data_IF_790495953398
#
_entry.id   IF_790495953398
#
_cell.length_a   1.000
_cell.length_b   1.000
_cell.length_c   1.000
_cell.angle_alpha   90.00
_cell.angle_beta   90.00
_cell.angle_gamma   90.00
#
_symmetry.space_group_name_H-M   'P 1'
#
loop_
_entity.id
_entity.type
_entity.pdbx_description
1 polymer ?
#
# COMPACT_ATOMS: atom_id res chain seq x y z
N UNK A 1 8.32 -13.52 9.20
CA UNK A 1 7.27 -12.70 9.49
C UNK A 1 7.26 -12.06 11.11
N UNK A 2 6.64 -10.41 11.19
CA UNK A 2 7.20 -9.97 11.98
C UNK A 2 5.31 -9.71 12.73
N UNK A 3 4.96 -9.24 13.90
CA UNK A 3 4.01 -9.08 15.09
C UNK A 3 4.19 -8.16 15.80
N UNK A 4 3.00 -7.08 16.37
CA UNK A 4 3.18 -6.28 16.86
C UNK A 4 4.23 -5.30 17.14
N UNK A 5 4.28 -4.74 15.70
CA UNK A 5 5.60 -3.65 15.92
C UNK A 5 5.50 -2.23 15.52
N UNK A 6 6.50 -1.74 15.41
CA UNK A 6 6.45 -0.39 15.43
C UNK A 6 7.07 0.31 13.99
N UNK A 7 7.10 0.96 12.86
CA UNK A 7 7.52 1.64 12.03
C UNK A 7 8.47 2.65 12.29
N UNK A 8 9.43 2.70 12.91
CA UNK A 8 9.78 4.46 13.48
C UNK A 8 10.30 5.21 12.55
N UNK A 9 10.76 4.53 11.33
CA UNK A 9 11.07 5.52 9.96
C UNK A 9 11.09 4.53 8.53
N UNK A 10 10.28 4.54 7.52
CA UNK A 10 10.21 3.85 6.63
C UNK A 10 10.37 4.94 5.23
N UNK A 11 11.25 5.63 4.53
CA UNK A 11 11.12 6.68 3.85
C UNK A 11 10.06 6.06 2.47
N UNK A 12 10.32 4.97 1.95
CA UNK A 12 9.21 3.90 0.91
C UNK A 12 7.93 4.32 1.33
N UNK A 13 7.66 3.79 2.44
CA UNK A 13 5.94 3.66 3.25
C UNK A 13 5.59 5.55 3.55
N UNK A 14 6.84 6.67 3.77
CA UNK A 14 6.27 7.44 4.20
C UNK A 14 6.02 8.19 2.70
N UNK A 15 6.90 8.49 1.72
CA UNK A 15 6.44 8.49 0.41
C UNK A 15 5.05 8.11 -0.48
N UNK A 16 4.99 6.62 0.01
CA UNK A 16 3.92 6.54 -0.76
C UNK A 16 2.77 7.17 -0.12
N UNK A 17 2.37 7.41 1.35
CA UNK A 17 1.73 7.69 1.55
C UNK A 17 1.41 9.10 1.81
N UNK A 18 2.62 9.88 1.70
CA UNK A 18 2.52 11.43 1.13
C UNK A 18 1.94 11.61 -0.27
N UNK A 19 2.47 10.42 -1.28
CA UNK A 19 1.50 10.24 -2.68
C UNK A 19 0.24 10.43 -2.94
N UNK A 20 -0.50 9.48 -1.48
CA UNK A 20 -1.63 9.16 -1.65
C UNK A 20 -2.67 10.38 -0.62
N UNK A 21 -1.83 11.63 0.03
CA UNK A 21 -2.33 12.63 0.14
C UNK A 21 -2.64 13.60 -0.48
N UNK A 22 -1.56 13.63 -1.28
CA UNK A 22 -1.24 14.59 -2.30
C UNK A 22 -2.89 14.50 -3.65
N UNK A 23 -2.64 13.04 -4.04
CA UNK A 23 -3.34 12.77 -5.31
C UNK A 23 -5.22 12.79 -5.10
N UNK A 24 -5.31 13.16 -3.65
CA UNK A 24 -6.51 13.30 -3.21
C UNK A 24 -6.86 14.11 -1.64
N UNK A 25 -7.60 14.87 -1.84
CA UNK A 25 -8.43 15.70 -0.62
C UNK A 25 -8.69 14.69 0.21
N UNK A 26 -8.52 13.49 0.83
CA UNK A 26 -9.35 12.71 1.26
C UNK A 26 -9.32 12.04 1.97
N UNK A 27 -7.69 11.96 2.68
CA UNK A 27 -7.07 10.80 3.70
C UNK A 27 -7.05 11.79 5.30
N UNK A 28 -7.62 12.89 4.99
CA UNK A 28 -7.71 13.59 6.55
C UNK A 28 -6.14 13.23 7.17
N UNK A 29 -5.55 13.90 8.37
CA UNK A 29 -4.42 13.88 9.05
C UNK A 29 -3.68 12.65 8.56
N UNK A 30 -2.77 12.47 7.62
CA UNK A 30 -1.74 11.16 7.45
C UNK A 30 -1.53 10.85 9.32
N UNK A 31 -1.08 9.53 9.52
CA UNK A 31 -1.14 8.80 10.72
C UNK A 31 0.50 9.23 10.84
N UNK A 32 1.09 10.60 11.78
CA UNK A 32 1.89 11.21 11.97
C UNK A 32 3.07 9.86 12.45
N UNK A 33 3.95 9.70 11.11
CA UNK A 33 5.00 9.27 11.31
C UNK A 33 6.13 10.20 12.79
N UNK A 34 5.47 10.44 13.64
CA UNK A 34 6.52 10.89 14.69
C UNK A 34 7.53 10.10 15.27
N UNK A 35 8.03 10.82 16.16
CA UNK A 35 9.01 10.02 17.22
C UNK A 35 8.44 9.15 17.53
N UNK A 36 7.14 8.39 18.12
CA UNK A 36 6.69 7.13 18.33
C UNK A 36 6.90 6.34 17.27
N UNK A 37 6.80 6.55 16.55
CA UNK A 37 6.31 5.80 14.54
C UNK A 37 5.04 5.10 14.71
N UNK A 38 4.86 4.36 13.59
CA UNK A 38 3.40 3.53 13.65
C UNK A 38 3.14 2.08 13.83
N UNK A 39 2.58 2.03 14.76
CA UNK A 39 1.93 0.46 15.27
C UNK A 39 1.72 -0.21 14.15
N UNK A 40 2.16 -1.69 13.90
CA UNK A 40 1.43 -2.79 13.03
C UNK A 40 0.99 -3.99 13.42
N UNK A 41 0.33 -4.46 13.70
CA UNK A 41 0.36 -6.07 13.96
C UNK A 41 0.61 -7.01 13.44
N UNK A 42 0.91 -6.78 12.16
CA UNK A 42 1.68 -8.04 11.24
C UNK A 42 2.43 -7.20 9.90
N UNK A 43 3.46 -7.39 9.82
CA UNK A 43 4.14 -7.40 8.46
C UNK A 43 4.71 -8.67 7.60
N UNK A 44 4.54 -9.14 7.01
CA UNK A 44 4.96 -10.34 5.95
C UNK A 44 5.47 -9.87 4.99
N UNK A 45 6.63 -10.82 4.42
CA UNK A 45 7.50 -10.69 3.22
C UNK A 45 7.37 -12.25 2.60
N UNK A 46 7.29 -12.11 1.75
CA UNK A 46 7.89 -13.65 1.32
C UNK A 46 8.67 -13.10 -0.21
N UNK A 47 10.01 -13.40 -0.09
CA UNK A 47 10.89 -13.05 -0.92
C UNK A 47 12.38 -14.32 -1.33
N UNK A 48 12.44 -14.57 -2.44
CA UNK A 48 13.89 -14.98 -2.94
C UNK A 48 14.68 -14.34 -3.42
N UNK A 49 15.70 -15.07 -3.75
CA UNK A 49 17.04 -14.10 -4.02
C UNK A 49 17.74 -15.03 -5.37
N UNK A 50 17.48 -14.35 -6.29
CA UNK A 50 18.40 -15.05 -7.69
C UNK A 50 18.58 -14.09 -8.54
N UNK A 51 20.42 -14.09 -9.24
CA UNK A 51 21.04 -13.91 -9.87
C UNK A 51 20.87 -11.79 -9.98
N UNK A 52 21.28 -11.42 -8.30
CA UNK A 52 21.18 -9.97 -7.88
C UNK A 52 20.08 -9.23 -8.07
N UNK A 53 18.84 -10.08 -8.18
CA UNK A 53 17.85 -9.66 -7.65
C UNK A 53 17.02 -9.91 -6.49
N UNK A 54 16.19 -9.14 -5.57
CA UNK A 54 15.31 -9.85 -5.02
C UNK A 54 13.80 -9.60 -5.10
N UNK A 55 13.32 -10.58 -5.56
CA UNK A 55 12.09 -11.40 -6.09
C UNK A 55 11.22 -11.30 -4.71
N UNK A 56 10.24 -10.66 -4.22
CA UNK A 56 8.82 -10.11 -3.48
C UNK A 56 7.76 -10.94 -3.99
N UNK A 57 7.15 -12.08 -3.72
CA UNK A 57 5.82 -12.61 -4.22
C UNK A 57 4.86 -12.21 -2.99
N UNK A 58 5.46 -11.93 -2.06
CA UNK A 58 4.33 -11.01 -0.91
C UNK A 58 5.35 -9.82 -0.20
N UNK A 59 4.34 -8.69 -0.29
CA UNK A 59 4.51 -8.03 0.96
C UNK A 59 3.22 -7.67 1.40
N UNK A 60 2.76 -7.79 2.66
CA UNK A 60 1.79 -7.90 3.20
C UNK A 60 1.95 -7.18 4.67
N UNK A 61 1.43 -6.07 4.69
CA UNK A 61 1.65 -4.89 6.21
C UNK A 61 0.10 -4.80 7.01
N UNK A 62 -0.82 -4.97 7.69
CA UNK A 62 -1.33 -5.20 8.58
C UNK A 62 -1.57 -3.91 9.98
N UNK A 63 -2.24 -3.23 9.94
CA UNK A 63 -2.13 -2.03 10.63
C UNK A 63 -3.35 -1.47 11.19
N UNK A 64 -3.78 -0.91 12.26
CA UNK A 64 -5.24 -0.41 12.38
C UNK A 64 -5.08 0.98 11.63
N UNK A 65 -4.31 1.47 11.39
CA UNK A 65 -4.54 2.34 10.30
C UNK A 65 -4.45 2.14 8.79
N UNK A 66 -3.45 1.34 8.35
CA UNK A 66 -3.27 1.21 6.95
C UNK A 66 -3.10 -0.51 6.61
N UNK A 67 -3.31 -0.74 5.88
CA UNK A 67 -3.20 -2.49 5.11
C UNK A 67 -2.50 -2.12 3.86
N UNK A 68 -1.13 -3.09 3.83
CA UNK A 68 -0.54 -2.82 2.81
C UNK A 68 -0.63 -4.48 1.53
N UNK A 69 -0.67 -4.59 0.48
CA UNK A 69 -0.62 -5.98 -0.14
C UNK A 69 0.06 -5.53 -1.40
N UNK A 70 0.55 -6.48 -1.71
CA UNK A 70 1.63 -6.41 -2.91
C UNK A 70 2.67 -7.66 -3.47
N UNK A 71 3.43 -6.97 -4.27
CA UNK A 71 4.45 -7.80 -4.52
C UNK A 71 5.75 -6.74 -5.64
N UNK A 72 6.39 -7.21 -5.86
CA UNK A 72 7.70 -7.06 -6.70
C UNK A 72 9.03 -7.04 -6.93
N UNK A 73 9.99 -6.57 -7.92
CA UNK A 73 11.36 -7.18 -7.82
C UNK A 73 12.24 -5.73 -7.09
N UNK A 74 13.23 -6.09 -6.80
CA UNK A 74 14.67 -5.19 -6.50
C UNK A 74 15.32 -6.16 -7.63
N UNK A 75 15.97 -5.03 -8.28
CA UNK A 75 17.14 -5.57 -9.28
C UNK A 75 18.56 -4.85 -8.32
N UNK A 76 19.44 -5.20 -7.40
CA UNK A 76 20.56 -5.06 -7.08
C UNK A 76 21.31 -4.50 -8.08
N UNK A 77 21.74 -5.52 -8.81
CA UNK A 77 22.81 -5.04 -10.33
C UNK A 77 22.58 -3.97 -10.80
N UNK A 78 21.24 -3.67 -10.99
CA UNK A 78 20.71 -2.18 -11.73
C UNK A 78 20.57 -1.16 -10.91
N UNK A 79 20.46 -1.59 -9.74
CA UNK A 79 19.92 -0.36 -8.46
C UNK A 79 18.67 0.19 -8.64
N UNK A 80 17.53 -0.68 -9.26
CA UNK A 80 16.15 -0.37 -9.60
C UNK A 80 15.14 -1.36 -8.66
N UNK A 81 14.18 -0.45 -8.97
CA UNK A 81 12.77 -1.67 -8.26
C UNK A 81 11.77 -1.37 -9.20
N UNK A 82 10.89 -2.05 -9.46
CA UNK A 82 9.15 -2.35 -9.47
C UNK A 82 8.50 -3.24 -8.65
N UNK A 83 7.62 -2.45 -8.05
CA UNK A 83 6.92 -2.67 -6.97
C UNK A 83 5.30 -2.26 -7.33
N UNK A 84 4.41 -2.97 -7.09
CA UNK A 84 3.06 -3.03 -7.47
C UNK A 84 2.46 -3.12 -6.15
N UNK A 85 1.82 -2.23 -5.27
CA UNK A 85 1.03 -2.34 -3.86
C UNK A 85 -0.54 -1.70 -4.08
N UNK A 86 -0.83 -2.70 -3.30
CA UNK A 86 -2.83 -1.85 -2.59
C UNK A 86 -2.39 -1.18 -1.44
N UNK A 87 -3.04 0.20 -1.79
CA UNK A 87 -2.46 0.73 -0.15
C UNK A 87 -3.92 0.90 0.42
N UNK A 88 -4.24 0.52 1.53
CA UNK A 88 -5.83 0.64 2.31
C UNK A 88 -5.79 1.48 3.52
N UNK A 89 -6.28 2.44 3.23
CA UNK A 89 -6.38 3.27 4.39
C UNK A 89 -7.63 3.49 5.09
N UNK A 90 -7.58 2.47 6.45
CA UNK A 90 -8.62 1.76 7.24
C UNK A 90 -9.43 3.26 8.23
N UNK A 91 -8.57 4.00 8.46
CA UNK A 91 -9.66 4.61 9.48
C UNK A 91 -10.27 5.67 8.85
N UNK A 92 -9.42 6.22 7.54
CA UNK A 92 -10.36 7.38 6.90
C UNK A 92 -12.15 6.64 6.15
N UNK A 93 -12.09 5.94 6.01
CA UNK A 93 -13.20 5.15 5.13
C UNK A 93 -14.66 6.01 5.67
N UNK A 94 -14.79 6.23 6.84
CA UNK A 94 -16.28 6.56 7.43
C UNK A 94 -15.90 8.25 6.63
N UNK A 95 -15.14 9.09 6.24
CA UNK A 95 -14.93 10.16 5.71
C UNK A 95 -14.92 10.07 4.05
N UNK A 96 -14.60 8.82 3.00
CA UNK A 96 -15.12 8.76 2.26
C UNK A 96 -16.14 8.45 1.93
N UNK A 97 -17.03 7.29 2.94
CA UNK A 97 -18.16 7.13 2.65
C UNK A 97 -19.54 8.26 2.88
N UNK A 98 -18.96 9.20 3.81
CA UNK A 98 -19.88 10.27 3.14
C UNK A 98 -19.72 11.26 2.15
N UNK A 99 -18.99 11.21 1.40
CA UNK A 99 -18.90 11.56 -0.33
C UNK A 99 -19.25 11.10 -1.19
N UNK A 100 -19.23 9.52 -0.90
CA UNK A 100 -19.89 8.55 -2.14
C UNK A 100 -20.71 7.51 -1.90
N UNK A 101 -21.98 8.21 -1.89
CA UNK A 101 -22.75 7.42 -0.78
C UNK A 101 -23.10 6.11 -1.80
N UNK A 102 -22.89 5.79 -2.61
CA UNK A 102 -22.71 4.12 -3.37
C UNK A 102 -22.20 2.90 -2.96
N UNK A 103 -20.82 3.26 -2.39
CA UNK A 103 -20.31 2.56 -1.21
C UNK A 103 -20.94 2.13 -0.03
N UNK A 104 -21.44 2.94 0.68
CA UNK A 104 -21.78 3.17 1.73
C UNK A 104 -22.64 1.39 2.48
N UNK A 105 -23.66 0.73 1.13
CA UNK A 105 -23.85 -0.38 1.86
C UNK A 105 -23.20 -1.02 2.36
N UNK A 106 -22.21 -1.11 1.64
CA UNK A 106 -21.41 -2.86 1.61
C UNK A 106 -20.16 -2.61 2.75
N UNK A 107 -19.84 -1.63 3.65
CA UNK A 107 -19.26 -1.85 4.37
C UNK A 107 -17.53 -1.75 4.28
N UNK A 108 -17.21 -1.58 2.46
CA UNK A 108 -16.17 -1.80 1.90
C UNK A 108 -14.69 -0.90 1.97
N UNK A 109 -13.79 -1.69 1.84
CA UNK A 109 -12.53 -0.94 2.59
C UNK A 109 -11.97 0.02 0.91
N UNK A 110 -11.95 1.28 0.72
CA UNK A 110 -11.03 1.55 -0.25
C UNK A 110 -9.76 1.34 -0.39
N UNK A 111 -9.04 0.33 -1.20
CA UNK A 111 -7.68 -0.05 -1.90
C UNK A 111 -7.38 0.77 -3.38
N UNK A 112 -6.11 2.06 -3.20
CA UNK A 112 -5.45 2.71 -4.33
C UNK A 112 -4.51 1.32 -4.47
N UNK A 113 -4.34 1.24 -5.98
CA UNK A 113 -3.30 0.70 -6.38
C UNK A 113 -2.07 1.80 -7.12
N UNK A 114 -1.16 1.41 -6.75
CA UNK A 114 0.26 2.09 -6.76
C UNK A 114 1.46 1.64 -7.13
N UNK A 115 2.53 2.24 -7.88
CA UNK A 115 3.32 1.87 -8.87
C UNK A 115 4.62 2.34 -8.08
N UNK A 116 5.65 1.46 -7.63
CA UNK A 116 6.85 2.14 -7.51
C UNK A 116 8.19 1.67 -8.68
N UNK A 117 8.57 2.43 -8.97
CA UNK A 117 9.64 2.05 -10.08
C UNK A 117 11.00 2.74 -10.24
N UNK A 118 11.86 2.60 -10.95
CA UNK A 118 13.13 3.41 -10.75
C UNK A 118 14.28 3.08 -10.05
N UNK A 119 14.93 4.41 -9.56
CA UNK A 119 16.06 3.92 -9.16
C UNK A 119 15.82 3.57 -7.80
N UNK A 120 16.21 3.10 -6.87
CA UNK A 120 16.38 2.32 -5.31
C UNK A 120 16.11 2.75 -4.28
N UNK A 121 17.04 3.92 -4.85
CA UNK A 121 17.14 5.34 -3.63
C UNK A 121 16.08 6.45 -3.37
N UNK A 122 16.25 6.15 -4.84
CA UNK A 122 14.53 7.88 -5.28
C UNK A 122 13.68 7.28 -6.70
N UNK A 123 12.89 5.99 -6.21
CA UNK A 123 11.92 5.66 -7.04
C UNK A 123 10.82 6.24 -7.23
N UNK A 124 10.42 6.61 -8.62
CA UNK A 124 8.88 6.92 -8.79
C UNK A 124 7.87 6.46 -8.19
N UNK A 125 6.51 6.93 -7.66
CA UNK A 125 5.72 6.77 -7.05
C UNK A 125 4.67 6.97 -8.25
N UNK A 126 3.61 5.94 -8.91
CA UNK A 126 2.50 6.66 -9.64
C UNK A 126 1.28 5.70 -9.01
N UNK A 127 -0.39 6.37 -9.47
CA UNK A 127 -1.02 6.24 -9.34
C UNK A 127 -0.77 4.70 -10.69
N UNK A 128 -1.91 3.39 -10.32
CA UNK A 128 -1.96 2.69 -11.42
C UNK A 128 -3.46 2.58 -11.84
N UNK A 129 -3.87 1.55 -12.96
CA UNK A 129 -5.02 1.53 -13.26
C UNK A 129 -5.42 -0.05 -12.32
N UNK A 130 -6.86 0.05 -11.62
CA UNK A 130 -7.10 -1.36 -11.07
C UNK A 130 -6.30 -2.27 -12.25
N UNK A 131 -6.66 -2.47 -13.02
CA UNK A 131 -6.57 -3.36 -14.52
C UNK A 131 -4.85 -3.79 -14.02
N UNK A 132 -4.07 -2.88 -13.28
CA UNK A 132 -2.45 -3.45 -13.78
C UNK A 132 -1.95 -4.31 -12.45
N UNK A 133 -3.18 -4.48 -11.68
CA UNK A 133 -2.97 -5.28 -10.55
C UNK A 133 -3.74 -6.50 -11.01
N UNK A 134 -2.94 -7.43 -10.71
CA UNK A 134 -2.76 -8.93 -10.85
C UNK A 134 -3.78 -9.93 -9.36
N UNK A 135 -4.64 -10.68 -9.51
CA UNK A 135 -5.29 -11.50 -8.58
C UNK A 135 -5.06 -11.69 -7.56
N UNK A 136 -3.05 -12.18 -7.78
CA UNK A 136 -2.28 -12.46 -6.47
C UNK A 136 -2.18 -11.49 -5.36
N UNK A 137 -2.21 -10.15 -5.81
CA UNK A 137 -2.49 -9.18 -4.89
C UNK A 137 -3.56 -8.98 -4.36
N UNK A 138 -4.68 -9.12 -4.89
CA UNK A 138 -6.33 -8.96 -4.35
C UNK A 138 -6.23 -9.92 -2.92
N UNK A 139 -6.05 -10.84 -3.96
CA UNK A 139 -6.19 -12.36 -2.06
C UNK A 139 -4.90 -12.14 -1.45
N UNK A 140 -3.76 -11.33 -1.82
CA UNK A 140 -3.18 -10.34 -0.37
C UNK A 140 -3.54 -9.49 0.09
N UNK A 141 -4.35 -9.22 -0.07
CA UNK A 141 -5.22 -7.68 0.46
C UNK A 141 -6.50 -8.48 1.39
N UNK A 142 -7.11 -9.24 0.59
CA UNK A 142 -8.05 -10.15 1.27
C UNK A 142 -7.97 -10.57 2.52
N UNK A 143 -7.01 -11.07 2.58
CA UNK A 143 -6.18 -12.02 3.65
C UNK A 143 -5.80 -10.81 4.48
N UNK A 144 -5.19 -9.46 4.37
CA UNK A 144 -4.62 -8.50 5.25
C UNK A 144 -5.84 -7.68 5.82
N UNK A 145 -7.18 -7.67 5.31
CA UNK A 145 -8.00 -6.64 5.85
C UNK A 145 -9.52 -7.38 5.83
N UNK A 146 -9.94 -8.39 6.22
CA UNK A 146 -10.43 -9.55 5.98
C UNK A 146 -12.02 -9.09 6.53
N UNK A 147 -12.34 -7.84 5.69
CA UNK A 147 -13.42 -7.37 4.99
C UNK A 147 -13.70 -7.23 3.35
N UNK A 148 -14.38 -6.91 2.83
CA UNK A 148 -14.70 -6.35 1.35
C UNK A 148 -13.91 -5.19 0.73
N UNK A 149 -13.09 -4.83 0.56
CA UNK A 149 -12.72 -3.71 -0.51
C UNK A 149 -13.04 -3.71 -1.88
N UNK A 150 -12.76 -2.67 -2.41
CA UNK A 150 -13.23 -1.83 -3.77
C UNK A 150 -11.49 -1.06 -3.95
N UNK A 151 -10.98 -1.20 -5.04
CA UNK A 151 -10.09 -0.51 -5.97
C UNK A 151 -11.07 0.67 -6.51
N UNK A 152 -10.19 1.36 -6.46
CA UNK A 152 -10.63 2.94 -6.93
C UNK A 152 -9.82 3.22 -7.87
N UNK A 153 -10.21 3.64 -9.20
CA UNK A 153 -9.26 4.27 -10.04
C UNK A 153 -8.96 5.67 -9.36
N UNK A 154 -7.48 6.02 -9.18
CA UNK A 154 -7.15 7.74 -9.67
C UNK A 154 -8.12 8.56 -10.38
N UNK A 155 -8.46 9.26 -10.31
CA UNK A 155 -8.93 10.30 -10.88
C UNK A 155 -8.24 11.13 -11.84
N UNK A 156 -7.75 10.25 -13.18
CA UNK A 156 -6.91 11.07 -13.68
C UNK A 156 -7.73 12.35 -14.02
N UNK A 157 -7.33 13.76 -14.25
CA UNK A 157 -8.05 14.59 -14.84
C UNK A 157 -7.10 15.14 -15.94
#
# INVERSE_FOLDING_TARGET
>A
MLRSGRIYRFNLLTRILEFLNITQVVLGELPEFGKKGMPYDSFRIRYRVEKGRIIMSRIQLNADTVAIAGEGVIDLVRNTTNITLLVSPLRTIDKILGKIPIIRKFRTIISIPVGIHGDLKNPVIVPLSPKAVGSHIFDLMKDAVKLPFSILEPFTK
#
